data_IF_469443367756
#
_entry.id   IF_469443367756
#
_cell.length_a   1.000
_cell.length_b   1.000
_cell.length_c   1.000
_cell.angle_alpha   90.00
_cell.angle_beta   90.00
_cell.angle_gamma   90.00
#
_symmetry.space_group_name_H-M   'P 1'
#
loop_
_entity.id
_entity.type
_entity.pdbx_description
1 polymer ?
#
# COMPACT_ATOMS: atom_id res chain seq x y z
N UNK A 1 -13.61 -10.66 14.47
CA UNK A 1 -13.43 -11.95 13.55
C UNK A 1 -11.94 -11.83 13.26
N UNK A 2 -11.53 -13.28 13.87
CA UNK A 2 -10.14 -13.46 14.07
C UNK A 2 -9.20 -13.89 12.72
N UNK A 3 -8.71 -13.21 12.23
CA UNK A 3 -7.98 -14.14 11.03
C UNK A 3 -6.88 -14.96 11.54
N UNK A 4 -6.13 -16.41 10.62
CA UNK A 4 -5.35 -16.66 10.93
C UNK A 4 -3.73 -15.89 11.25
N UNK A 5 -3.77 -14.65 10.49
CA UNK A 5 -2.72 -13.88 10.50
C UNK A 5 -2.72 -12.92 11.82
N UNK A 6 -3.92 -12.49 12.16
CA UNK A 6 -3.95 -11.60 13.69
C UNK A 6 -4.11 -12.83 14.60
N UNK A 7 -4.49 -13.89 14.25
CA UNK A 7 -3.61 -14.74 15.38
C UNK A 7 -2.64 -14.49 15.77
N UNK A 8 -1.72 -15.07 15.18
CA UNK A 8 -0.26 -15.48 14.93
C UNK A 8 0.68 -13.93 15.48
N UNK A 9 -0.48 -12.61 14.86
CA UNK A 9 0.56 -11.15 15.89
C UNK A 9 0.45 -11.49 16.68
N UNK A 10 -0.76 -12.02 17.43
CA UNK A 10 -0.73 -12.31 19.35
C UNK A 10 0.17 -12.70 19.72
N UNK A 11 0.59 -13.77 19.34
CA UNK A 11 1.91 -14.59 19.82
C UNK A 11 3.46 -13.59 20.05
N UNK A 12 3.34 -12.56 19.35
CA UNK A 12 4.68 -11.74 19.79
C UNK A 12 3.65 -10.92 20.48
N UNK A 13 4.94 -11.06 21.37
CA UNK A 13 4.19 -9.57 22.91
C UNK A 13 4.84 -8.56 22.67
N UNK A 14 5.85 -8.36 22.25
CA UNK A 14 6.90 -6.89 21.67
C UNK A 14 5.81 -6.52 20.40
N UNK A 15 5.25 -4.96 20.35
CA UNK A 15 4.96 -4.43 19.46
C UNK A 15 5.74 -4.08 17.92
N UNK A 16 7.32 -3.98 18.37
CA UNK A 16 8.25 -3.45 17.36
C UNK A 16 8.38 -4.95 16.54
N UNK A 17 8.34 -6.55 17.06
CA UNK A 17 7.89 -7.55 16.51
C UNK A 17 7.11 -7.80 15.92
N UNK A 18 5.65 -7.26 16.11
CA UNK A 18 4.33 -6.87 15.39
C UNK A 18 4.67 -6.26 14.06
N UNK A 19 4.98 -5.15 14.12
CA UNK A 19 5.52 -3.95 13.00
C UNK A 19 5.84 -4.61 12.18
N UNK A 20 7.47 -5.43 12.56
CA UNK A 20 8.31 -5.83 11.25
C UNK A 20 7.50 -7.11 10.61
N UNK A 21 6.71 -7.71 11.02
CA UNK A 21 5.82 -8.99 10.84
C UNK A 21 4.46 -7.33 9.66
N UNK A 22 3.98 -6.88 10.29
CA UNK A 22 2.88 -6.25 9.21
C UNK A 22 3.97 -5.32 8.32
N UNK A 23 5.33 -5.09 8.19
CA UNK A 23 5.74 -4.81 6.87
C UNK A 23 5.77 -5.66 6.06
N UNK A 24 6.32 -7.07 6.60
CA UNK A 24 6.29 -7.88 5.74
C UNK A 24 4.79 -8.63 4.95
N UNK A 25 4.07 -8.28 5.79
CA UNK A 25 2.85 -8.76 4.98
C UNK A 25 2.65 -7.41 3.97
N UNK A 26 2.75 -6.34 4.33
CA UNK A 26 2.86 -5.21 3.23
C UNK A 26 3.55 -5.32 1.96
N UNK A 27 4.77 -6.09 2.42
CA UNK A 27 5.49 -6.43 1.15
C UNK A 27 4.79 -7.84 0.48
N UNK A 28 4.31 -8.55 1.04
CA UNK A 28 3.76 -9.56 0.09
C UNK A 28 2.22 -9.38 -0.17
N UNK A 29 1.76 -8.28 -0.42
CA UNK A 29 0.47 -7.67 -0.96
C UNK A 29 -0.36 -7.75 0.32
N UNK A 30 -0.61 -8.07 1.44
CA UNK A 30 -1.49 -8.62 2.12
C UNK A 30 -1.93 -6.52 2.91
N UNK A 31 -3.34 -6.65 2.69
CA UNK A 31 -4.50 -5.68 2.89
C UNK A 31 -4.58 -5.83 4.28
N UNK A 32 -4.52 -4.28 4.91
CA UNK A 32 -5.21 -4.50 6.48
C UNK A 32 -6.13 -3.60 6.14
N UNK A 33 -7.78 -3.54 6.67
CA UNK A 33 -8.74 -3.08 6.49
C UNK A 33 -9.62 -2.19 7.47
N UNK A 34 -8.23 -2.15 8.45
CA UNK A 34 -8.64 -1.73 10.01
C UNK A 34 -8.73 -2.80 11.11
N UNK A 35 -9.33 -3.80 10.39
CA UNK A 35 -9.37 -4.98 11.55
C UNK A 35 -8.86 -6.36 11.11
N UNK A 36 -8.86 -6.59 10.12
CA UNK A 36 -7.71 -8.30 9.44
C UNK A 36 -7.04 -7.60 8.14
N UNK A 37 -6.22 -8.70 8.23
CA UNK A 37 -5.20 -9.23 7.24
C UNK A 37 -6.04 -9.73 6.41
N UNK A 38 -5.77 -9.29 4.96
CA UNK A 38 -6.65 -10.02 3.61
C UNK A 38 -5.63 -10.36 2.33
N UNK A 39 -5.97 -11.29 1.83
CA UNK A 39 -5.19 -11.30 0.44
C UNK A 39 -6.06 -11.03 -0.74
N UNK A 40 -6.84 -9.76 -0.57
CA UNK A 40 -7.36 -8.53 -1.74
C UNK A 40 -6.43 -7.98 -2.20
N UNK A 41 -5.22 -7.71 -1.52
CA UNK A 41 -4.26 -7.33 -2.26
C UNK A 41 -3.22 -8.00 -3.05
N UNK A 42 -2.77 -9.36 -3.01
CA UNK A 42 -2.21 -10.52 -3.34
C UNK A 42 -2.15 -10.64 -4.99
N UNK A 43 -1.01 -10.14 -4.92
CA UNK A 43 -0.50 -10.26 -7.29
C UNK A 43 -0.42 -9.14 -7.28
N UNK A 44 -0.49 -7.66 -6.70
CA UNK A 44 0.29 -6.28 -7.31
C UNK A 44 1.45 -6.00 -6.78
N UNK A 45 2.06 -4.97 -7.38
CA UNK A 45 3.43 -4.61 -6.42
C UNK A 45 3.15 -3.35 -5.54
N UNK A 46 3.39 -3.35 -4.48
CA UNK A 46 2.97 -2.55 -3.89
C UNK A 46 3.58 -1.17 -3.85
N UNK A 47 3.16 0.20 -4.23
CA UNK A 47 3.47 1.26 -4.90
C UNK A 47 3.61 2.16 -3.08
N UNK A 48 4.90 2.75 -3.21
CA UNK A 48 5.43 3.41 -1.53
C UNK A 48 5.56 5.11 -2.36
N UNK A 49 5.46 6.16 -1.64
CA UNK A 49 6.22 7.41 -1.58
C UNK A 49 7.39 7.43 -1.49
N UNK A 50 8.33 7.69 -2.38
CA UNK A 50 9.90 8.21 -1.83
C UNK A 50 9.91 9.80 -1.58
N UNK A 51 9.56 10.86 -2.06
CA UNK A 51 9.09 11.82 -1.79
C UNK A 51 7.73 12.73 -1.69
N UNK A 52 7.64 13.96 -1.48
CA UNK A 52 5.97 14.58 -1.39
C UNK A 52 5.14 14.35 -3.00
N UNK A 53 4.31 14.24 -3.34
CA UNK A 53 3.98 13.88 -4.60
C UNK A 53 1.96 14.17 -4.36
N UNK A 54 1.67 14.53 -5.76
CA UNK A 54 0.11 14.47 -5.59
C UNK A 54 -0.21 13.25 -6.21
N UNK A 55 -0.92 12.40 -5.73
CA UNK A 55 -2.11 11.29 -6.37
C UNK A 55 -3.55 12.12 -6.71
N UNK A 56 -3.76 11.79 -8.47
CA UNK A 56 -4.45 12.37 -9.22
C UNK A 56 -5.45 11.51 -8.92
N UNK A 57 -6.73 11.98 -8.81
CA UNK A 57 -8.19 11.43 -8.59
C UNK A 57 -8.77 11.48 -10.44
N UNK A 58 -8.41 12.53 -10.50
CA UNK A 58 -8.65 12.65 -12.14
C UNK A 58 -7.96 13.71 -13.38
N UNK A 59 -8.37 14.47 -13.81
CA UNK A 59 -7.44 15.59 -14.60
C UNK A 59 -7.44 16.45 -13.85
N UNK A 60 -8.08 16.83 -12.52
CA UNK A 60 -8.29 18.19 -12.22
C UNK A 60 -7.98 18.18 -10.75
N UNK A 61 -8.43 17.15 -10.44
CA UNK A 61 -8.29 17.05 -9.12
C UNK A 61 -7.20 15.88 -7.93
N UNK A 62 -6.52 16.11 -7.28
CA UNK A 62 -5.50 15.72 -6.95
C UNK A 62 -5.22 15.84 -5.20
N UNK A 63 -4.39 14.31 -4.48
CA UNK A 63 -4.25 15.20 -3.04
C UNK A 63 -2.80 14.77 -2.68
N UNK A 64 -2.03 16.08 -1.88
CA UNK A 64 -0.62 15.77 -1.48
C UNK A 64 -0.69 14.89 -0.85
N UNK A 65 0.27 13.83 -1.15
CA UNK A 65 0.77 13.10 -0.17
C UNK A 65 2.07 12.86 0.44
N UNK A 66 2.58 12.94 1.58
CA UNK A 66 3.73 12.97 2.27
C UNK A 66 4.37 11.64 1.81
N UNK A 67 6.05 11.31 1.74
CA UNK A 67 7.17 10.39 1.87
C UNK A 67 6.52 8.98 2.36
N UNK A 68 6.84 7.89 2.16
CA UNK A 68 6.50 6.90 2.86
C UNK A 68 5.73 6.51 2.87
N UNK A 69 4.45 7.09 2.33
CA UNK A 69 3.23 6.90 2.09
C UNK A 69 3.10 5.55 1.48
N UNK A 70 2.19 3.86 1.67
CA UNK A 70 1.70 3.36 0.60
C UNK A 70 0.66 3.49 0.13
N UNK A 71 0.54 3.88 -1.21
CA UNK A 71 -0.30 4.10 -2.15
C UNK A 71 -1.79 2.72 -2.43
N UNK A 72 -1.13 1.50 -2.56
CA UNK A 72 -1.84 0.59 -3.42
C UNK A 72 -1.28 0.21 -3.91
N UNK A 73 -1.64 -1.06 -5.03
CA UNK A 73 -1.19 -1.72 -6.22
C UNK A 73 -0.61 -1.23 -7.00
N UNK A 74 -0.13 -1.65 -7.95
CA UNK A 74 0.44 -0.97 -9.14
C UNK A 74 -0.31 -1.74 -10.09
N UNK A 75 -0.97 -0.89 -11.23
CA UNK A 75 -1.80 -1.71 -12.36
C UNK A 75 -0.82 -1.78 -13.56
N UNK A 76 -0.33 -0.51 -13.91
CA UNK A 76 0.53 -0.41 -14.75
C UNK A 76 1.37 1.16 -14.90
N UNK A 77 2.60 1.35 -15.90
CA UNK A 77 3.28 2.36 -16.25
C UNK A 77 2.99 2.83 -17.61
N UNK A 78 2.98 4.22 -17.71
CA UNK A 78 3.42 4.67 -18.92
C UNK A 78 3.65 6.52 -18.48
N UNK A 79 4.60 6.49 -19.26
CA UNK A 79 5.13 7.84 -19.86
C UNK A 79 5.68 7.80 -18.05
N UNK A 80 5.28 9.22 -17.63
CA UNK A 80 5.94 9.91 -16.30
C UNK A 80 4.87 9.43 -15.08
N UNK A 81 3.74 8.83 -15.59
CA UNK A 81 2.48 7.98 -14.53
C UNK A 81 2.69 6.58 -14.39
N UNK A 82 2.31 6.38 -12.55
CA UNK A 82 2.26 4.96 -12.28
C UNK A 82 0.89 5.04 -11.89
N UNK A 83 -0.04 3.79 -12.60
CA UNK A 83 -1.56 3.88 -12.26
C UNK A 83 -1.68 2.72 -11.22
N UNK A 84 -2.05 2.94 -10.48
CA UNK A 84 -2.42 1.86 -9.09
C UNK A 84 -3.68 2.11 -8.79
N UNK A 85 -3.87 0.76 -7.76
CA UNK A 85 -5.20 0.34 -7.78
C UNK A 85 -5.31 0.49 -5.83
N UNK A 86 -6.46 1.09 -5.73
CA UNK A 86 -6.40 0.82 -3.81
C UNK A 86 -8.16 0.92 -3.61
N UNK A 87 -8.56 -0.24 -3.27
CA UNK A 87 -9.75 -0.24 -2.63
C UNK A 87 -11.15 -0.19 -3.46
N UNK A 88 -10.74 -1.17 -4.92
CA UNK A 88 -11.25 -0.83 -6.02
C UNK A 88 -11.30 0.33 -6.71
N UNK A 89 -10.75 1.07 -6.29
CA UNK A 89 -10.59 2.44 -7.08
C UNK A 89 -9.28 2.98 -7.71
N UNK A 90 -9.21 3.55 -8.64
CA UNK A 90 -7.82 4.01 -9.56
C UNK A 90 -7.10 5.40 -9.26
N UNK A 91 -6.23 5.30 -9.49
CA UNK A 91 -5.37 6.45 -9.09
C UNK A 91 -3.74 6.70 -9.83
N UNK A 92 -3.59 7.70 -10.28
CA UNK A 92 -2.35 8.07 -10.74
C UNK A 92 -1.40 9.17 -10.01
N UNK A 93 -0.18 8.78 -9.88
CA UNK A 93 0.92 9.16 -9.42
C UNK A 93 2.56 9.59 -10.17
N UNK A 94 2.87 10.08 -10.07
CA UNK A 94 4.13 10.84 -10.97
C UNK A 94 5.17 9.32 -10.93
N UNK A 95 5.34 9.11 -11.38
CA UNK A 95 6.49 7.33 -11.31
C UNK A 95 7.75 7.64 -10.67
N UNK A 96 8.62 8.98 -10.95
CA UNK A 96 9.47 9.34 -10.43
C UNK A 96 9.46 9.55 -8.98
N UNK A 97 8.11 9.74 -8.12
CA UNK A 97 8.09 9.95 -7.48
C UNK A 97 7.80 8.89 -6.39
N UNK A 98 7.84 7.34 -6.96
CA UNK A 98 7.21 6.09 -6.22
C UNK A 98 8.33 4.98 -6.53
N UNK A 99 8.30 4.50 -5.44
CA UNK A 99 9.36 3.22 -5.29
C UNK A 99 8.37 1.92 -5.08
N UNK A 100 9.17 0.36 -4.97
CA UNK A 100 8.31 -0.66 -4.54
C UNK A 100 8.85 -0.86 -3.33
N UNK A 101 7.88 -1.52 -2.49
CA UNK A 101 8.39 -1.84 -0.90
C UNK A 101 9.24 -2.99 -1.12
#
# INVERSE_FOLDING_TARGET
RQTLVNGMLNSFPKEEQKQAIRFEFIRMGLQYDGTKWSLSGLGGLPVITNQETTVWLNASNGINVPPKTVLGNEISKRLDYTLFENKGKYFLVRTNATNYL
#
